data_IF_634557702238
#
_entry.id   IF_634557702238
#
_cell.length_a   1.000
_cell.length_b   1.000
_cell.length_c   1.000
_cell.angle_alpha   90.00
_cell.angle_beta   90.00
_cell.angle_gamma   90.00
#
_symmetry.space_group_name_H-M   'P 1'
#
loop_
_entity.id
_entity.type
_entity.pdbx_description
1 polymer ?
#
# COMPACT_ATOMS: atom_id res chain seq x y z
N UNK A 1 19.26 -0.54 -50.93
CA UNK A 1 17.92 -0.18 -50.67
C UNK A 1 18.90 0.26 -48.96
N UNK A 2 19.49 1.30 -49.14
CA UNK A 2 18.77 2.42 -48.35
C UNK A 2 18.13 2.72 -47.18
N UNK A 3 18.19 3.19 -45.78
CA UNK A 3 18.28 4.99 -46.28
C UNK A 3 19.44 5.05 -44.90
N UNK A 4 20.54 6.01 -45.82
CA UNK A 4 20.72 6.94 -44.36
C UNK A 4 20.79 8.66 -44.99
N UNK A 5 19.96 9.79 -44.55
CA UNK A 5 20.16 10.81 -44.52
C UNK A 5 19.61 11.27 -43.63
N UNK A 6 20.02 12.50 -43.09
CA UNK A 6 20.09 13.53 -42.39
C UNK A 6 21.00 14.39 -42.49
N UNK A 7 20.87 15.68 -43.46
CA UNK A 7 21.64 16.47 -43.89
C UNK A 7 21.24 17.99 -42.99
N UNK A 8 22.08 18.47 -42.74
CA UNK A 8 22.05 19.73 -42.00
C UNK A 8 22.94 20.63 -42.48
N UNK A 9 22.96 21.57 -43.24
CA UNK A 9 24.00 22.78 -43.97
C UNK A 9 23.25 24.01 -43.78
N UNK A 10 24.06 24.91 -43.14
CA UNK A 10 24.28 26.25 -43.16
C UNK A 10 24.14 27.52 -44.28
N UNK A 11 23.80 28.64 -43.80
CA UNK A 11 24.52 29.70 -44.12
C UNK A 11 23.08 30.66 -44.30
N UNK A 12 23.19 31.90 -43.78
CA UNK A 12 24.05 32.91 -43.79
C UNK A 12 23.92 33.94 -44.85
N UNK A 13 23.65 35.24 -44.20
CA UNK A 13 23.52 36.36 -45.45
C UNK A 13 22.26 37.61 -44.81
N UNK A 14 22.58 38.59 -43.76
CA UNK A 14 22.43 39.61 -43.60
C UNK A 14 21.16 40.52 -44.20
N UNK A 15 19.66 40.87 -43.70
CA UNK A 15 18.88 42.19 -43.78
C UNK A 15 18.78 42.91 -42.66
N UNK A 16 19.44 43.93 -42.71
CA UNK A 16 19.14 44.69 -41.57
C UNK A 16 17.86 45.20 -41.27
N UNK A 17 17.52 45.21 -39.82
CA UNK A 17 17.59 46.71 -39.09
C UNK A 17 16.01 47.56 -39.16
N UNK A 18 15.36 47.07 -38.06
CA UNK A 18 14.14 48.19 -37.61
C UNK A 18 14.59 48.04 -36.27
N UNK A 19 15.61 49.42 -36.03
CA UNK A 19 16.13 49.57 -34.75
C UNK A 19 14.75 49.93 -33.16
N UNK A 20 15.66 49.76 -32.21
CA UNK A 20 14.84 50.01 -31.01
C UNK A 20 13.83 51.28 -31.29
N UNK A 21 12.55 51.02 -30.55
CA UNK A 21 12.11 52.31 -29.09
C UNK A 21 11.48 51.45 -28.22
N UNK A 22 12.18 51.49 -27.45
CA UNK A 22 10.81 51.60 -26.28
C UNK A 22 11.49 50.35 -24.97
N UNK A 23 12.76 50.25 -24.76
CA UNK A 23 13.02 49.96 -23.47
C UNK A 23 13.20 51.71 -22.57
N UNK A 24 12.11 51.69 -22.13
CA UNK A 24 12.68 52.70 -20.38
C UNK A 24 11.43 53.26 -20.12
N UNK A 25 10.69 53.25 -19.34
CA UNK A 25 9.93 53.90 -18.52
C UNK A 25 8.24 53.26 -18.38
N UNK A 26 8.29 51.68 -17.44
CA UNK A 26 8.02 52.33 -15.72
C UNK A 26 6.76 53.29 -15.87
N UNK A 27 5.85 52.56 -15.49
CA UNK A 27 4.90 52.93 -14.57
C UNK A 27 3.19 52.29 -14.19
N UNK A 28 2.59 51.26 -13.80
CA UNK A 28 1.31 51.53 -13.38
C UNK A 28 0.28 50.87 -14.50
N UNK A 29 -0.05 49.42 -13.89
CA UNK A 29 -1.07 48.67 -14.74
C UNK A 29 -1.79 47.73 -13.76
N UNK A 30 -2.14 47.51 -13.02
CA UNK A 30 -3.25 46.54 -12.06
C UNK A 30 -3.52 45.54 -12.38
N UNK A 31 -2.89 44.55 -11.98
CA UNK A 31 -3.32 42.77 -11.53
C UNK A 31 -4.76 43.23 -11.61
N UNK A 32 -5.31 41.64 -12.66
CA UNK A 32 -6.37 41.23 -12.65
C UNK A 32 -6.00 40.05 -13.53
N UNK A 33 -5.76 38.92 -13.11
CA UNK A 33 -6.31 37.22 -13.04
C UNK A 33 -7.21 37.00 -12.16
N UNK A 34 -8.11 37.01 -12.82
CA UNK A 34 -9.27 36.72 -12.23
C UNK A 34 -9.57 35.12 -11.21
N UNK A 35 -9.64 35.00 -10.26
CA UNK A 35 -9.68 34.51 -9.30
C UNK A 35 -10.96 33.48 -9.37
N UNK A 36 -10.83 32.51 -10.05
CA UNK A 36 -11.84 31.51 -10.03
C UNK A 36 -11.72 30.54 -9.00
N UNK A 37 -12.18 30.96 -7.68
CA UNK A 37 -12.50 30.26 -6.37
C UNK A 37 -13.67 29.48 -7.22
N UNK A 38 -13.43 28.45 -7.19
CA UNK A 38 -14.24 26.99 -7.50
C UNK A 38 -13.98 26.72 -5.05
N UNK A 39 -14.93 27.01 -5.01
CA UNK A 39 -15.37 26.31 -3.55
C UNK A 39 -15.16 24.59 -3.68
N UNK A 40 -14.00 24.17 -3.65
CA UNK A 40 -13.31 23.21 -3.51
C UNK A 40 -13.79 22.72 -1.83
N UNK A 41 -14.83 22.33 -1.40
CA UNK A 41 -15.12 21.44 -0.25
C UNK A 41 -14.08 20.42 0.10
N UNK A 42 -12.46 21.04 0.64
CA UNK A 42 -11.81 20.28 0.89
C UNK A 42 -12.50 19.85 2.52
N UNK A 43 -13.54 18.40 2.49
CA UNK A 43 -13.11 17.93 3.62
C UNK A 43 -12.07 17.31 3.79
N UNK A 44 -11.17 18.20 4.05
CA UNK A 44 -10.04 17.70 4.92
C UNK A 44 -9.91 16.70 5.88
N UNK A 45 -9.92 15.50 5.62
CA UNK A 45 -9.72 14.37 6.56
C UNK A 45 -8.09 14.49 7.40
N UNK A 46 -8.59 14.26 8.38
CA UNK A 46 -7.36 14.75 9.11
C UNK A 46 -6.59 13.70 8.85
N UNK A 47 -5.21 14.51 9.50
CA UNK A 47 -3.66 13.68 8.57
C UNK A 47 -3.37 12.31 9.77
N UNK A 48 -3.91 10.89 9.18
CA UNK A 48 -3.75 9.64 10.09
C UNK A 48 -2.16 9.64 10.24
N UNK A 49 -1.72 9.90 11.61
CA UNK A 49 -0.44 9.37 11.81
C UNK A 49 -0.72 8.29 12.00
N UNK A 50 0.80 7.43 11.25
CA UNK A 50 1.16 5.75 10.68
C UNK A 50 1.93 6.14 12.33
N UNK A 51 1.56 4.92 13.50
CA UNK A 51 2.31 4.44 14.35
C UNK A 51 2.18 2.77 14.00
N UNK A 52 3.33 2.63 13.27
CA UNK A 52 2.99 1.14 13.03
C UNK A 52 3.43 -0.07 14.43
N UNK A 53 2.42 -0.97 14.62
CA UNK A 53 2.89 -1.76 15.78
C UNK A 53 2.43 -2.73 15.33
N UNK A 54 3.35 -3.87 16.20
CA UNK A 54 3.13 -4.89 15.99
C UNK A 54 1.70 -6.17 16.57
N UNK A 55 1.07 -6.94 16.15
CA UNK A 55 0.43 -7.51 16.53
C UNK A 55 0.77 -9.20 16.06
N UNK A 56 0.79 -9.76 17.41
CA UNK A 56 1.10 -11.16 17.54
C UNK A 56 -0.28 -12.16 17.29
N UNK A 57 -0.16 -13.23 16.11
CA UNK A 57 -1.05 -13.96 15.73
C UNK A 57 -0.92 -15.13 16.93
N UNK A 58 -1.32 -15.68 17.60
CA UNK A 58 -1.99 -16.84 18.06
C UNK A 58 -0.94 -17.89 16.94
N UNK A 59 0.01 -19.10 17.23
CA UNK A 59 0.72 -20.14 16.60
C UNK A 59 -0.79 -20.75 16.07
N UNK A 60 -0.18 -21.48 14.40
CA UNK A 60 -0.86 -22.31 13.83
C UNK A 60 -0.34 -23.51 14.10
N UNK A 61 -1.14 -24.94 13.85
CA UNK A 61 -0.20 -26.11 13.69
C UNK A 61 -1.93 -26.85 13.01
N UNK A 62 -1.42 -27.56 11.82
CA UNK A 62 -2.56 -27.66 10.92
C UNK A 62 -2.29 -29.03 9.91
N UNK A 63 -2.59 -29.76 9.32
CA UNK A 63 -2.28 -29.90 7.86
C UNK A 63 -2.84 -29.31 6.71
N UNK A 64 -1.66 -29.52 5.85
CA UNK A 64 -1.84 -28.70 4.46
C UNK A 64 -2.63 -29.75 3.58
N UNK A 65 -3.42 -28.99 2.64
CA UNK A 65 -4.13 -29.59 1.65
C UNK A 65 -3.53 -30.46 0.56
N UNK A 66 -2.19 -31.74 0.97
CA UNK A 66 -1.90 -32.26 0.07
C UNK A 66 -2.32 -33.69 0.03
N UNK A 67 -2.16 -34.06 -1.03
CA UNK A 67 -2.65 -35.60 -1.08
C UNK A 67 -2.19 -37.02 -1.18
N UNK A 68 -0.26 -36.61 -0.56
CA UNK A 68 0.27 -37.52 -0.41
C UNK A 68 0.56 -37.75 1.15
N UNK A 69 -0.27 -37.81 1.99
CA UNK A 69 -0.17 -37.64 3.44
C UNK A 69 -0.37 -36.55 4.21
N UNK A 70 -0.20 -37.00 5.52
CA UNK A 70 -0.51 -36.13 6.70
C UNK A 70 1.33 -35.30 6.61
N UNK A 71 1.16 -34.11 6.22
CA UNK A 71 2.36 -33.27 6.28
C UNK A 71 1.95 -31.85 7.38
N UNK A 72 2.79 -31.92 8.28
CA UNK A 72 2.41 -31.36 9.53
C UNK A 72 3.20 -29.91 9.50
N UNK A 73 2.19 -28.35 9.37
CA UNK A 73 2.77 -27.01 8.85
C UNK A 73 2.41 -26.82 10.01
N UNK A 74 3.50 -25.68 11.04
CA UNK A 74 3.28 -24.54 12.24
C UNK A 74 4.22 -23.72 11.42
N UNK A 75 3.20 -22.69 12.03
CA UNK A 75 3.72 -21.39 11.67
C UNK A 75 3.21 -20.39 12.78
N UNK A 76 3.96 -19.06 13.19
CA UNK A 76 3.91 -18.69 13.42
C UNK A 76 4.00 -16.82 12.86
N UNK A 77 3.27 -16.21 13.36
CA UNK A 77 3.60 -15.52 12.46
C UNK A 77 2.84 -13.59 13.30
N UNK A 78 3.33 -12.54 12.62
CA UNK A 78 2.75 -10.79 13.53
C UNK A 78 2.52 -10.45 12.41
N UNK A 79 1.29 -9.47 12.46
CA UNK A 79 0.88 -8.46 11.81
C UNK A 79 1.30 -7.28 11.79
N UNK A 80 1.73 -6.10 11.02
CA UNK A 80 2.21 -4.77 11.43
C UNK A 80 1.01 -4.30 10.67
N UNK A 81 0.58 -3.46 11.93
CA UNK A 81 -0.31 -2.20 11.90
C UNK A 81 -0.05 -1.05 11.57
N UNK A 82 -0.82 0.05 10.36
CA UNK A 82 -0.66 1.24 10.74
C UNK A 82 -1.21 2.02 11.89
N UNK A 83 -1.62 1.63 12.61
CA UNK A 83 -2.42 2.36 13.41
C UNK A 83 -2.41 1.39 14.99
N UNK A 84 -1.77 1.93 15.99
CA UNK A 84 -1.25 1.24 17.44
C UNK A 84 -2.69 1.06 18.14
N UNK A 85 -3.65 1.52 17.93
CA UNK A 85 -5.08 1.67 19.27
C UNK A 85 -5.62 0.07 17.97
N UNK A 86 -5.75 0.60 16.91
CA UNK A 86 -6.43 -0.70 16.32
C UNK A 86 -5.65 -2.30 16.51
N UNK A 87 -4.31 -1.77 16.58
CA UNK A 87 -3.07 -3.26 17.08
C UNK A 87 -3.39 -3.30 18.32
N UNK A 88 -3.70 -2.56 19.40
CA UNK A 88 -4.51 -3.43 21.13
C UNK A 88 -5.44 -4.10 20.98
N UNK A 89 -6.30 -3.61 20.16
CA UNK A 89 -7.74 -3.92 19.87
C UNK A 89 -8.01 -5.59 19.73
N UNK A 90 -6.70 -5.55 18.12
CA UNK A 90 -6.44 -6.55 17.63
C UNK A 90 -5.61 -7.79 18.80
N UNK A 91 -5.22 -7.82 19.49
CA UNK A 91 -4.38 -8.27 20.44
C UNK A 91 -5.10 -9.56 21.32
N UNK A 92 -6.71 -9.49 21.02
CA UNK A 92 -7.40 -10.26 22.16
C UNK A 92 -8.74 -10.16 21.95
N UNK A 93 -9.72 -11.23 22.52
CA UNK A 93 -10.95 -11.82 22.49
C UNK A 93 -11.22 -11.99 21.28
N UNK A 94 -12.31 -11.44 21.03
CA UNK A 94 -13.30 -11.79 19.65
C UNK A 94 -12.37 -11.14 18.78
N UNK A 95 -11.73 -10.15 18.56
CA UNK A 95 -10.62 -9.64 17.22
C UNK A 95 -9.74 -10.82 16.85
N UNK A 96 -8.96 -11.20 17.80
CA UNK A 96 -7.78 -12.07 17.68
C UNK A 96 -8.75 -13.25 17.28
N UNK A 97 -9.82 -14.05 17.31
CA UNK A 97 -10.41 -15.24 17.25
C UNK A 97 -11.07 -14.79 15.59
N UNK A 98 -11.44 -13.99 15.21
CA UNK A 98 -11.89 -13.54 13.89
C UNK A 98 -10.34 -13.51 13.09
N UNK A 99 -9.43 -13.19 13.63
CA UNK A 99 -7.99 -12.76 12.58
C UNK A 99 -7.85 -13.99 12.42
N UNK A 100 -7.81 -14.77 13.30
CA UNK A 100 -7.17 -16.56 13.50
C UNK A 100 -8.21 -17.19 12.38
N UNK A 101 -9.46 -17.23 12.48
CA UNK A 101 -10.35 -17.90 11.47
C UNK A 101 -9.92 -17.43 9.89
N UNK A 102 -10.22 -16.34 9.95
CA UNK A 102 -9.70 -15.98 8.75
C UNK A 102 -8.27 -16.22 8.00
N UNK A 103 -7.15 -16.15 9.22
CA UNK A 103 -5.91 -16.67 8.79
C UNK A 103 -6.19 -18.33 7.97
N UNK A 104 -6.60 -19.10 9.53
CA UNK A 104 -6.96 -21.00 9.29
C UNK A 104 -7.73 -21.12 7.86
N UNK A 105 -8.19 -20.39 7.49
CA UNK A 105 -9.43 -20.46 6.15
C UNK A 105 -8.65 -20.54 4.89
N UNK A 106 -7.25 -19.38 5.11
CA UNK A 106 -6.29 -18.71 3.98
C UNK A 106 -5.37 -20.50 3.94
N UNK A 107 -5.18 -20.31 5.17
CA UNK A 107 -3.70 -21.82 5.08
C UNK A 107 -4.31 -23.08 4.88
N UNK A 108 -5.72 -23.57 5.09
CA UNK A 108 -6.73 -25.06 4.85
C UNK A 108 -6.49 -25.06 3.45
N UNK A 109 -6.42 -24.42 2.58
CA UNK A 109 -6.28 -24.39 0.89
C UNK A 109 -4.75 -24.77 0.87
N UNK A 110 -3.46 -24.54 1.38
CA UNK A 110 -2.43 -24.56 0.95
C UNK A 110 -1.63 -25.63 1.07
N UNK A 111 -0.85 -26.33 -0.37
CA UNK A 111 -0.15 -27.07 -0.13
C UNK A 111 1.34 -27.23 0.46
N UNK A 112 1.96 -28.03 0.54
CA UNK A 112 3.71 -27.82 1.05
C UNK A 112 4.25 -27.49 -0.15
N UNK A 113 3.92 -27.45 -1.50
CA UNK A 113 4.48 -26.93 -2.76
C UNK A 113 4.63 -25.17 -2.94
N UNK A 114 3.65 -25.26 -2.20
CA UNK A 114 3.57 -23.33 -2.35
C UNK A 114 4.06 -22.45 -1.25
N UNK A 115 4.01 -23.42 -0.17
CA UNK A 115 5.17 -22.51 0.75
C UNK A 115 5.82 -22.77 1.37
N UNK A 116 7.05 -23.41 0.76
CA UNK A 116 8.10 -23.80 1.05
C UNK A 116 9.06 -23.12 0.62
N UNK A 117 8.82 -22.76 -0.75
CA UNK A 117 9.83 -21.72 -1.59
C UNK A 117 9.82 -20.06 -0.83
N UNK A 118 11.02 -19.62 -1.19
CA UNK A 118 10.87 -18.37 -1.37
C UNK A 118 10.34 -17.62 -1.52
N UNK A 119 9.81 -17.47 -2.97
CA UNK A 119 8.54 -17.24 -3.96
C UNK A 119 7.16 -17.35 -2.80
N UNK A 120 7.05 -18.71 -2.76
CA UNK A 120 5.97 -19.38 -1.91
C UNK A 120 5.60 -18.38 -0.78
N UNK A 121 6.46 -18.23 0.16
CA UNK A 121 6.54 -17.41 1.20
C UNK A 121 6.10 -16.09 1.09
N UNK A 122 6.93 -15.57 -0.03
CA UNK A 122 6.28 -14.08 0.14
C UNK A 122 4.71 -13.26 -0.42
N UNK A 123 4.43 -14.98 -1.58
CA UNK A 123 2.80 -15.11 -1.87
C UNK A 123 2.19 -15.30 -0.85
N UNK A 124 2.46 -16.08 -0.10
CA UNK A 124 1.48 -16.34 1.48
C UNK A 124 1.75 -14.58 2.25
N UNK A 125 2.20 -14.04 2.15
CA UNK A 125 2.41 -12.43 2.80
C UNK A 125 1.80 -11.83 2.14
N UNK A 126 1.87 -12.07 1.03
CA UNK A 126 1.14 -11.13 -0.25
C UNK A 126 -0.39 -11.32 0.46
N UNK A 127 -0.76 -13.06 0.01
CA UNK A 127 -2.36 -13.64 0.54
C UNK A 127 -2.91 -12.72 2.01
N UNK A 128 -1.90 -13.57 3.02
CA UNK A 128 -2.03 -13.13 4.46
C UNK A 128 -2.31 -11.56 4.55
N UNK A 129 -1.60 -10.52 4.04
CA UNK A 129 -2.60 -9.40 4.01
C UNK A 129 -3.55 -9.12 3.45
N UNK A 130 -3.81 -9.27 2.05
CA UNK A 130 -5.16 -9.02 1.21
C UNK A 130 -6.34 -9.91 1.94
N UNK A 131 -6.14 -11.18 2.44
CA UNK A 131 -7.05 -11.55 3.36
C UNK A 131 -7.73 -10.87 4.45
N UNK A 132 -6.81 -10.67 5.38
CA UNK A 132 -6.60 -10.52 6.69
C UNK A 132 -7.53 -8.72 6.67
N UNK A 133 -6.66 -7.59 5.52
CA UNK A 133 -6.88 -6.39 5.67
C UNK A 133 -8.62 -6.03 5.42
N UNK A 134 -9.13 -6.67 4.65
CA UNK A 134 -10.83 -6.46 4.95
C UNK A 134 -11.31 -6.57 6.28
N UNK A 135 -10.91 -7.27 7.62
CA UNK A 135 -11.25 -7.61 8.94
C UNK A 135 -11.39 -6.28 9.66
N UNK A 136 -10.02 -5.25 9.14
CA UNK A 136 -9.76 -3.84 9.58
C UNK A 136 -10.95 -2.83 9.05
N UNK A 137 -12.09 -2.94 8.45
CA UNK A 137 -12.92 -2.46 8.16
C UNK A 137 -14.14 -2.52 8.63
N UNK A 138 -14.28 -3.47 9.83
CA UNK A 138 -15.14 -4.20 10.10
C UNK A 138 -15.48 -3.84 11.49
N UNK A 139 -16.52 -4.73 12.56
CA UNK A 139 -16.21 -4.40 13.80
C UNK A 139 -15.76 -6.19 14.17
N UNK A 140 -15.03 -6.24 15.47
CA UNK A 140 -14.79 -5.47 16.25
C UNK A 140 -13.08 -4.41 15.96
N UNK A 141 -12.78 -4.48 14.59
CA UNK A 141 -11.32 -4.01 14.62
C UNK A 141 -12.01 -2.41 14.27
N UNK A 142 -13.15 -1.68 13.86
CA UNK A 142 -13.16 -0.55 13.41
C UNK A 142 -14.60 -0.08 13.68
N UNK A 143 -14.70 0.84 14.46
CA UNK A 143 -15.77 1.85 14.88
C UNK A 143 -16.10 2.76 13.64
N UNK A 144 -16.77 3.10 12.96
CA UNK A 144 -17.28 4.20 12.15
C UNK A 144 -17.43 5.69 12.90
N UNK A 145 -18.22 5.10 14.56
CA UNK A 145 -18.01 6.60 15.16
C UNK A 145 -16.80 7.70 15.83
N UNK A 146 -15.55 6.17 15.71
CA UNK A 146 -14.77 6.49 16.83
C UNK A 146 -13.91 6.71 16.20
N UNK A 147 -13.52 5.82 14.69
CA UNK A 147 -12.03 5.68 13.99
C UNK A 147 -12.67 6.40 12.75
N UNK A 148 -11.91 7.28 12.36
CA UNK A 148 -11.76 8.26 11.46
C UNK A 148 -11.66 7.36 9.78
N UNK A 149 -10.69 6.27 9.82
CA UNK A 149 -10.19 5.44 8.48
C UNK A 149 -9.92 3.90 9.69
N UNK A 150 -10.42 2.95 8.78
CA UNK A 150 -9.75 1.69 9.07
C UNK A 150 -8.02 1.40 8.71
N UNK A 151 -7.84 0.78 9.85
CA UNK A 151 -6.42 0.48 9.35
C UNK A 151 -5.78 -0.61 8.29
N UNK A 152 -4.29 -0.64 8.02
CA UNK A 152 -3.53 -0.65 7.10
C UNK A 152 -3.12 -2.00 7.42
N UNK A 153 -2.61 -3.24 6.96
CA UNK A 153 -1.94 -4.05 7.10
C UNK A 153 -0.03 -3.93 6.31
N UNK A 154 0.52 -3.27 6.52
CA UNK A 154 2.09 -2.96 6.18
C UNK A 154 2.50 -4.46 5.82
N UNK A 155 2.85 -4.89 7.09
CA UNK A 155 3.63 -6.13 6.67
C UNK A 155 2.99 -6.97 7.65
N UNK A 156 3.78 -8.60 7.14
CA UNK A 156 3.26 -9.81 7.62
C UNK A 156 4.80 -10.66 8.50
N UNK A 157 5.34 -10.84 9.44
CA UNK A 157 6.26 -11.08 9.80
C UNK A 157 6.15 -12.81 10.33
N UNK A 158 6.96 -13.75 9.45
CA UNK A 158 7.06 -14.66 9.94
C UNK A 158 8.30 -14.99 10.82
N UNK A 159 7.24 -15.63 11.79
CA UNK A 159 8.75 -15.94 13.34
C UNK A 159 9.27 -17.12 13.25
N UNK A 160 8.04 -18.17 13.14
CA UNK A 160 8.58 -19.60 12.98
C UNK A 160 7.64 -19.95 11.24
N UNK A 161 8.40 -21.30 11.17
CA UNK A 161 7.87 -21.87 9.76
C UNK A 161 8.58 -22.91 9.60
N UNK A 162 7.68 -24.11 10.07
CA UNK A 162 8.28 -25.63 9.70
C UNK A 162 7.02 -26.44 9.37
N UNK A 163 7.32 -27.29 8.24
CA UNK A 163 6.87 -28.36 7.22
C UNK A 163 7.58 -29.41 7.77
N UNK A 164 6.95 -30.73 8.02
CA UNK A 164 7.37 -31.49 8.17
C UNK A 164 6.76 -32.90 7.30
#
# INVERSE_FOLDING_TARGET
>A
MSSQEVQSSYSGGKKALVIAAGVLALAGGVLACQETRAPAESGAKPPVVLEPTVVPVEPFVLNLADPEGDRYFRLTLQLVLDQRAVAERAAGGLAQAKLRDRIFALLSKKRVAQVTTVEGKELLRTELRETTGPLFATPPFHDAEHDPAPAHVLDVLFTEFLVQ
#
